data_IF_308416287616
#
_entry.id   IF_308416287616
#
_cell.length_a   1.000
_cell.length_b   1.000
_cell.length_c   1.000
_cell.angle_alpha   90.00
_cell.angle_beta   90.00
_cell.angle_gamma   90.00
#
_symmetry.space_group_name_H-M   'P 1'
#
loop_
_entity.id
_entity.type
_entity.pdbx_description
1 polymer ?
#
# COMPACT_ATOMS: atom_id res chain seq x y z
N UNK A 1 47.80 -32.24 -30.93
CA UNK A 1 48.89 -31.59 -32.43
C UNK A 1 47.38 -31.46 -33.56
N UNK A 2 46.89 -30.06 -33.45
CA UNK A 2 45.78 -30.33 -34.41
C UNK A 2 46.81 -29.90 -35.82
N UNK A 3 47.19 -30.16 -36.55
CA UNK A 3 47.63 -29.84 -37.79
C UNK A 3 46.49 -29.14 -39.04
N UNK A 4 46.82 -27.92 -39.22
CA UNK A 4 45.92 -27.02 -39.76
C UNK A 4 45.52 -27.48 -41.11
N UNK A 5 44.38 -28.03 -41.58
CA UNK A 5 44.06 -28.01 -42.75
C UNK A 5 43.77 -26.73 -43.73
N UNK A 6 44.73 -26.79 -45.12
CA UNK A 6 44.26 -25.01 -45.21
C UNK A 6 43.13 -25.14 -46.15
N UNK A 7 41.92 -24.15 -46.05
CA UNK A 7 40.86 -23.91 -46.79
C UNK A 7 41.27 -22.99 -47.99
N UNK A 8 40.84 -23.96 -49.49
CA UNK A 8 40.90 -23.46 -50.76
C UNK A 8 40.08 -22.52 -50.80
N UNK A 9 40.22 -21.70 -51.34
CA UNK A 9 38.97 -20.34 -51.78
C UNK A 9 38.57 -20.75 -53.05
N UNK A 10 36.73 -21.26 -52.64
CA UNK A 10 35.93 -21.10 -54.12
C UNK A 10 35.77 -20.21 -54.23
N UNK A 11 36.61 -19.71 -56.04
CA UNK A 11 36.03 -18.72 -56.23
C UNK A 11 34.73 -18.46 -57.35
N UNK A 12 33.70 -17.46 -56.34
CA UNK A 12 32.48 -17.30 -57.05
C UNK A 12 32.31 -15.98 -57.70
N UNK A 13 32.77 -16.83 -59.11
CA UNK A 13 32.63 -15.57 -60.27
C UNK A 13 31.42 -15.97 -60.73
N UNK A 14 30.26 -15.82 -60.36
CA UNK A 14 28.81 -15.86 -60.96
C UNK A 14 27.94 -14.03 -60.39
N UNK A 15 27.89 -12.88 -60.95
CA UNK A 15 27.10 -11.90 -60.38
C UNK A 15 25.52 -12.34 -60.51
N UNK A 16 24.96 -12.97 -59.08
CA UNK A 16 23.58 -13.19 -59.00
C UNK A 16 23.30 -11.76 -58.82
N UNK A 17 22.07 -11.28 -59.29
CA UNK A 17 21.72 -9.91 -58.83
C UNK A 17 21.47 -9.52 -57.31
N UNK A 18 21.96 -8.59 -56.95
CA UNK A 18 21.88 -8.24 -55.44
C UNK A 18 20.24 -8.13 -55.36
N UNK A 19 19.24 -8.88 -54.85
CA UNK A 19 18.20 -8.92 -54.20
C UNK A 19 18.54 -8.41 -52.91
N UNK A 20 18.95 -6.85 -52.61
CA UNK A 20 18.82 -6.07 -51.62
C UNK A 20 18.04 -7.01 -50.67
N UNK A 21 18.76 -7.64 -49.67
CA UNK A 21 17.52 -8.44 -48.71
C UNK A 21 17.48 -7.70 -47.66
N UNK A 22 16.30 -6.81 -47.49
CA UNK A 22 15.61 -5.87 -47.00
C UNK A 22 15.37 -7.10 -45.65
N UNK A 23 16.50 -6.70 -44.55
CA UNK A 23 16.01 -7.12 -43.09
C UNK A 23 15.01 -6.08 -42.50
N UNK A 24 13.84 -6.25 -42.77
CA UNK A 24 12.76 -5.58 -41.80
C UNK A 24 12.64 -6.05 -40.62
N UNK A 25 13.09 -4.46 -39.53
CA UNK A 25 12.65 -5.57 -37.96
C UNK A 25 11.27 -5.60 -38.00
N UNK A 26 10.76 -6.39 -37.10
CA UNK A 26 9.15 -5.94 -37.02
C UNK A 26 9.01 -5.13 -36.06
N UNK A 27 8.32 -4.17 -37.10
CA UNK A 27 7.52 -3.24 -36.27
C UNK A 27 8.72 -2.11 -36.87
N UNK A 28 9.73 -2.11 -38.11
CA UNK A 28 10.43 -0.95 -38.08
C UNK A 28 9.02 0.37 -38.91
N UNK A 29 9.84 1.81 -38.50
CA UNK A 29 9.01 2.82 -38.89
C UNK A 29 7.62 2.72 -38.22
N UNK A 30 7.14 1.64 -37.53
CA UNK A 30 6.24 1.90 -36.17
C UNK A 30 6.01 2.65 -34.54
N UNK A 31 5.55 3.38 -34.41
CA UNK A 31 5.66 4.04 -32.94
C UNK A 31 5.14 2.62 -32.11
N UNK A 32 5.65 2.90 -30.87
CA UNK A 32 5.02 2.25 -30.03
C UNK A 32 4.28 2.52 -29.26
N UNK A 33 2.56 1.43 -28.99
CA UNK A 33 1.70 2.03 -28.44
C UNK A 33 2.19 2.50 -26.43
N UNK A 34 1.22 3.33 -26.18
CA UNK A 34 1.47 3.55 -24.69
C UNK A 34 1.13 2.44 -24.18
N UNK A 35 1.86 2.41 -23.24
CA UNK A 35 1.34 1.23 -21.90
C UNK A 35 -0.34 1.60 -21.35
N UNK A 36 -1.03 3.32 -21.47
CA UNK A 36 -2.24 3.28 -21.16
C UNK A 36 -2.68 3.34 -22.55
N UNK A 37 -2.67 2.90 -23.23
CA UNK A 37 -3.56 3.17 -24.98
C UNK A 37 -3.48 1.56 -25.21
N UNK A 38 -2.91 0.89 -25.24
CA UNK A 38 -2.76 -0.81 -25.62
C UNK A 38 -3.73 -0.91 -24.40
N UNK A 39 -5.15 -1.58 -24.77
CA UNK A 39 -6.00 -2.19 -24.00
C UNK A 39 -5.05 -4.10 -23.37
N UNK A 40 -4.70 -4.55 -24.44
CA UNK A 40 -4.24 -5.75 -24.07
C UNK A 40 -2.89 -5.98 -23.99
N UNK A 41 -1.64 -5.20 -23.82
CA UNK A 41 -0.60 -5.25 -23.54
C UNK A 41 -0.31 -6.27 -22.31
N UNK A 42 -1.07 -6.43 -21.64
CA UNK A 42 -0.64 -7.27 -20.15
C UNK A 42 -0.77 -8.92 -20.51
N UNK A 43 -1.65 -9.31 -21.57
CA UNK A 43 -1.70 -10.43 -22.87
C UNK A 43 -0.47 -10.53 -23.63
N UNK A 44 0.11 -9.30 -24.17
CA UNK A 44 0.97 -9.53 -25.23
C UNK A 44 1.58 -9.35 -24.67
N UNK A 45 2.25 -8.79 -23.93
CA UNK A 45 4.00 -8.74 -23.29
C UNK A 45 4.10 -9.79 -22.38
N UNK A 46 3.40 -10.77 -21.64
CA UNK A 46 3.16 -11.71 -20.66
C UNK A 46 2.44 -12.97 -21.73
N UNK A 47 3.29 -13.60 -22.83
CA UNK A 47 2.53 -14.53 -22.91
C UNK A 47 2.78 -15.72 -22.23
N UNK A 48 3.63 -16.20 -21.65
CA UNK A 48 3.89 -17.27 -20.64
C UNK A 48 2.85 -17.18 -19.87
N UNK A 49 2.51 -16.08 -19.20
CA UNK A 49 1.57 -15.91 -18.44
C UNK A 49 0.12 -16.33 -18.26
N UNK A 50 -0.30 -15.73 -19.78
CA UNK A 50 -1.90 -15.53 -20.33
C UNK A 50 -2.06 -16.78 -21.40
N UNK A 51 -0.51 -17.34 -21.92
CA UNK A 51 -0.87 -18.10 -23.47
C UNK A 51 -0.80 -17.56 -24.52
N UNK A 52 -1.45 -16.51 -24.31
CA UNK A 52 -1.63 -15.54 -25.51
C UNK A 52 -3.24 -15.40 -25.30
N UNK A 53 -4.38 -15.29 -24.49
CA UNK A 53 -5.59 -15.74 -24.19
C UNK A 53 -5.50 -14.25 -23.31
N UNK A 54 -6.58 -13.30 -23.94
CA UNK A 54 -6.99 -11.86 -22.89
C UNK A 54 -8.05 -12.73 -22.05
N UNK A 55 -8.29 -12.47 -20.90
CA UNK A 55 -9.21 -12.76 -20.01
C UNK A 55 -10.21 -11.98 -19.20
N UNK A 56 -11.36 -12.58 -19.72
CA UNK A 56 -12.84 -12.48 -20.26
C UNK A 56 -13.28 -11.79 -18.41
N UNK A 57 -13.34 -10.55 -18.48
CA UNK A 57 -13.46 -10.26 -16.71
C UNK A 57 -14.21 -8.63 -16.89
N UNK A 58 -14.92 -7.91 -15.99
CA UNK A 58 -15.44 -6.69 -15.85
C UNK A 58 -14.84 -6.20 -14.85
N UNK A 59 -13.73 -6.95 -14.18
CA UNK A 59 -12.96 -6.34 -12.56
C UNK A 59 -12.51 -5.05 -12.92
N UNK A 60 -11.92 -4.37 -12.19
CA UNK A 60 -11.15 -3.46 -12.27
C UNK A 60 -9.99 -3.28 -12.64
N UNK A 61 -8.59 -3.07 -13.39
CA UNK A 61 -7.69 -3.20 -13.35
C UNK A 61 -6.82 -3.10 -12.06
N UNK A 62 -7.33 -2.26 -10.67
CA UNK A 62 -6.74 -2.99 -9.90
C UNK A 62 -6.72 -3.75 -8.77
N UNK A 63 -8.09 -4.82 -9.05
CA UNK A 63 -9.06 -5.93 -8.69
C UNK A 63 -8.21 -6.93 -8.82
N UNK A 64 -7.83 -6.86 -10.83
CA UNK A 64 -7.22 -7.66 -11.11
C UNK A 64 -5.91 -7.75 -10.66
N UNK A 65 -5.42 -6.87 -10.78
CA UNK A 65 -3.77 -6.81 -10.17
C UNK A 65 -3.61 -7.63 -8.58
N UNK A 66 -4.58 -7.23 -7.63
CA UNK A 66 -4.77 -7.73 -6.48
C UNK A 66 -5.03 -9.35 -6.69
N UNK A 67 -5.83 -9.71 -7.58
CA UNK A 67 -6.02 -10.57 -7.70
C UNK A 67 -4.86 -11.68 -8.16
N UNK A 68 -4.15 -11.19 -9.56
CA UNK A 68 -2.88 -11.85 -9.65
C UNK A 68 -1.75 -12.19 -8.57
N UNK A 69 -1.56 -10.89 -8.13
CA UNK A 69 -0.89 -11.03 -6.79
C UNK A 69 -1.23 -11.81 -5.47
N UNK A 70 -2.84 -11.99 -5.38
CA UNK A 70 -2.96 -13.17 -4.40
C UNK A 70 -3.18 -14.53 -4.86
N UNK A 71 -2.98 -14.21 -6.19
CA UNK A 71 -3.29 -16.02 -6.33
C UNK A 71 -3.02 -17.15 -5.85
N UNK A 72 -3.32 -18.04 -5.79
CA UNK A 72 -2.58 -19.74 -5.59
C UNK A 72 -2.21 -19.99 -6.60
N UNK A 73 -2.28 -19.90 -7.57
CA UNK A 73 -1.43 -19.96 -8.61
C UNK A 73 -0.16 -19.22 -9.40
N UNK A 74 1.04 -19.67 -8.71
CA UNK A 74 2.60 -18.98 -8.81
C UNK A 74 3.01 -18.12 -10.02
N UNK A 75 2.30 -18.17 -11.38
CA UNK A 75 2.76 -18.11 -12.39
C UNK A 75 3.08 -16.46 -12.42
N UNK A 76 1.96 -15.96 -11.89
CA UNK A 76 2.16 -14.40 -11.63
C UNK A 76 3.33 -13.57 -10.73
N UNK A 77 3.48 -14.44 -9.53
CA UNK A 77 4.01 -14.26 -8.43
C UNK A 77 5.69 -14.59 -8.86
N UNK A 78 5.93 -15.21 -9.37
CA UNK A 78 7.18 -15.99 -9.69
C UNK A 78 7.64 -15.07 -10.71
N UNK A 79 7.45 -14.07 -11.12
CA UNK A 79 7.92 -13.22 -12.16
C UNK A 79 7.74 -11.77 -11.62
N UNK A 80 8.87 -11.14 -11.01
CA UNK A 80 8.75 -9.91 -10.30
C UNK A 80 8.50 -8.86 -11.29
N UNK A 81 8.93 -9.19 -12.38
CA UNK A 81 8.79 -7.78 -13.88
C UNK A 81 7.70 -7.67 -14.31
N UNK A 82 6.50 -9.12 -14.17
CA UNK A 82 4.91 -8.95 -14.62
C UNK A 82 4.81 -8.36 -13.48
N UNK A 83 4.72 -8.57 -12.01
CA UNK A 83 4.49 -7.36 -10.76
C UNK A 83 4.53 -6.02 -10.80
N UNK A 84 6.14 -5.95 -11.23
CA UNK A 84 6.80 -4.30 -11.39
C UNK A 84 5.59 -3.85 -12.22
N UNK A 85 5.25 -4.89 -14.07
CA UNK A 85 4.34 -3.72 -14.82
C UNK A 85 3.19 -3.59 -14.10
N UNK A 86 2.66 -4.37 -13.79
CA UNK A 86 1.45 -4.54 -13.74
C UNK A 86 1.01 -3.05 -12.34
N UNK A 87 1.92 -2.92 -11.40
CA UNK A 87 2.45 -1.98 -10.73
C UNK A 87 2.24 -0.33 -11.53
N UNK A 88 3.06 -0.55 -12.25
CA UNK A 88 3.58 0.72 -12.93
C UNK A 88 2.76 1.25 -13.58
N UNK A 89 1.53 -0.10 -14.78
CA UNK A 89 0.15 0.66 -15.33
C UNK A 89 -0.25 1.27 -14.72
N UNK A 90 -0.92 0.64 -13.20
CA UNK A 90 -2.03 0.97 -11.80
C UNK A 90 -1.77 2.67 -11.71
N UNK A 91 0.05 2.89 -11.82
CA UNK A 91 0.31 4.15 -11.23
C UNK A 91 -0.06 5.06 -12.15
N UNK A 92 0.42 4.51 -13.65
CA UNK A 92 -0.38 5.64 -14.85
C UNK A 92 -1.53 5.55 -14.81
N UNK A 93 -2.82 4.92 -15.06
CA UNK A 93 -3.99 4.64 -14.22
C UNK A 93 -4.42 5.90 -13.20
N UNK A 94 -3.54 5.84 -11.94
CA UNK A 94 -4.07 6.71 -11.26
C UNK A 94 -3.53 7.98 -11.68
N UNK A 95 -2.46 8.01 -12.03
CA UNK A 95 -1.83 9.74 -12.57
C UNK A 95 -3.10 10.08 -13.40
N UNK A 96 -2.94 9.17 -14.58
CA UNK A 96 -4.47 9.38 -15.38
C UNK A 96 -5.72 10.12 -15.12
N UNK A 97 -6.27 9.75 -14.16
CA UNK A 97 -7.77 10.00 -13.54
C UNK A 97 -7.07 11.10 -12.62
N UNK A 98 -6.22 11.04 -12.17
CA UNK A 98 -6.03 12.79 -11.01
C UNK A 98 -5.66 13.69 -12.25
N UNK A 99 -5.05 13.62 -13.18
CA UNK A 99 -5.25 14.68 -14.41
C UNK A 99 -6.52 15.08 -14.98
N UNK A 100 -7.00 13.99 -14.98
CA UNK A 100 -8.18 14.20 -15.51
C UNK A 100 -9.64 15.28 -14.56
N UNK A 101 -9.26 14.68 -13.22
CA UNK A 101 -9.83 15.00 -11.90
C UNK A 101 -9.91 16.57 -12.13
N UNK A 102 -8.23 16.88 -11.92
CA UNK A 102 -7.88 18.60 -12.01
C UNK A 102 -8.18 19.00 -12.52
N UNK A 103 -8.20 19.01 -14.17
CA UNK A 103 -8.36 19.54 -15.73
C UNK A 103 -10.30 19.93 -15.20
N UNK A 104 -10.82 18.84 -14.62
CA UNK A 104 -12.02 19.08 -14.51
C UNK A 104 -12.56 20.20 -13.32
N UNK A 105 -11.85 20.04 -12.27
CA UNK A 105 -11.70 20.84 -10.79
C UNK A 105 -11.18 22.45 -11.55
N UNK A 106 -9.95 22.68 -12.07
CA UNK A 106 -9.37 23.63 -12.18
C UNK A 106 -10.39 24.18 -13.42
N UNK A 107 -10.41 25.77 -12.67
CA UNK A 107 -11.28 26.63 -14.02
C UNK A 107 -10.26 27.49 -14.85
N UNK A 108 -10.32 27.59 -16.28
CA UNK A 108 -9.52 28.45 -16.89
C UNK A 108 -10.23 30.31 -16.69
N UNK A 109 -8.91 31.14 -16.16
CA UNK A 109 -9.20 32.26 -15.55
C UNK A 109 -9.91 32.61 -16.69
N UNK A 110 -9.62 32.39 -17.96
CA UNK A 110 -10.19 33.54 -19.17
C UNK A 110 -11.59 33.23 -19.36
N UNK A 111 -11.64 32.13 -18.94
CA UNK A 111 -13.46 31.54 -19.57
C UNK A 111 -14.10 31.11 -18.42
N UNK A 112 -13.76 30.77 -17.21
CA UNK A 112 -14.52 30.59 -16.17
C UNK A 112 -15.13 29.39 -16.07
N UNK A 113 -14.49 28.38 -16.93
CA UNK A 113 -14.94 26.88 -17.63
C UNK A 113 -13.91 26.05 -17.44
N UNK A 114 -14.11 24.24 -16.75
CA UNK A 114 -12.92 23.47 -16.81
C UNK A 114 -11.91 23.59 -17.92
N UNK A 115 -11.09 23.88 -17.69
CA UNK A 115 -9.88 23.17 -18.67
C UNK A 115 -10.12 22.13 -19.90
N UNK A 116 -9.98 22.48 -20.86
CA UNK A 116 -9.90 21.57 -22.50
C UNK A 116 -8.50 21.37 -22.94
N UNK A 117 -8.25 19.74 -23.20
CA UNK A 117 -6.77 19.35 -23.43
C UNK A 117 -6.52 20.14 -24.58
N UNK A 118 -6.82 20.74 -25.68
CA UNK A 118 -6.48 21.74 -26.20
C UNK A 118 -6.00 22.95 -25.75
N UNK A 119 -6.80 23.40 -24.73
CA UNK A 119 -6.00 25.01 -24.18
C UNK A 119 -4.95 24.21 -23.39
N UNK A 120 -4.69 23.30 -22.78
CA UNK A 120 -3.31 22.60 -22.27
C UNK A 120 -2.22 22.65 -23.19
N UNK A 121 -2.52 22.02 -24.16
CA UNK A 121 -1.42 21.52 -25.23
C UNK A 121 -0.95 23.02 -26.11
N UNK A 122 -1.92 23.65 -26.26
CA UNK A 122 -1.63 24.82 -26.97
C UNK A 122 -1.10 26.20 -26.01
N UNK A 123 -1.32 26.39 -24.99
CA UNK A 123 -0.60 27.16 -23.79
C UNK A 123 -1.03 27.40 -22.57
N UNK A 124 -0.15 27.67 -21.31
CA UNK A 124 -0.95 27.56 -20.04
C UNK A 124 -0.57 26.90 -19.48
N UNK A 125 0.16 25.79 -19.08
CA UNK A 125 0.67 24.73 -18.01
C UNK A 125 1.22 25.49 -16.95
N UNK A 126 1.66 26.57 -17.20
CA UNK A 126 2.70 27.82 -16.47
C UNK A 126 0.99 28.03 -15.44
N UNK A 127 0.23 28.20 -15.87
CA UNK A 127 -0.95 28.99 -14.66
C UNK A 127 -1.54 27.38 -13.60
N UNK A 128 -1.01 26.73 -14.37
CA UNK A 128 -1.78 25.20 -13.50
C UNK A 128 -0.24 25.03 -12.29
N UNK A 129 0.88 25.51 -12.73
CA UNK A 129 1.70 25.41 -12.08
C UNK A 129 2.03 25.80 -11.23
N UNK A 130 1.55 27.91 -11.69
CA UNK A 130 1.74 28.79 -10.53
C UNK A 130 1.02 28.51 -9.53
N UNK A 131 0.16 28.28 -9.55
CA UNK A 131 -1.02 27.94 -8.77
C UNK A 131 -1.22 26.34 -7.59
N UNK A 132 0.25 25.87 -8.02
CA UNK A 132 0.11 24.51 -7.32
C UNK A 132 -0.80 23.37 -8.01
N UNK A 133 -1.62 23.16 -8.47
CA UNK A 133 -2.43 22.36 -9.21
C UNK A 133 -2.03 21.68 -9.79
N UNK A 134 -0.94 21.69 -10.60
CA UNK A 134 -0.08 20.61 -11.31
C UNK A 134 0.51 19.62 -10.61
N UNK A 135 1.13 19.75 -9.16
CA UNK A 135 1.68 18.96 -8.27
C UNK A 135 0.83 17.96 -7.88
N UNK A 136 -0.73 18.57 -7.92
CA UNK A 136 -1.83 17.78 -7.26
C UNK A 136 -1.99 16.82 -7.93
N UNK A 137 -1.73 16.23 -9.24
CA UNK A 137 -1.80 15.25 -10.26
C UNK A 137 -0.71 14.23 -9.16
N UNK A 138 0.16 14.36 -8.58
CA UNK A 138 0.87 13.24 -7.54
C UNK A 138 -0.02 12.92 -6.37
N UNK A 139 -1.22 13.02 -6.07
CA UNK A 139 -1.81 13.19 -4.90
C UNK A 139 -1.88 11.19 -5.17
N UNK A 140 -2.00 10.59 -4.05
CA UNK A 140 -1.70 9.07 -3.68
C UNK A 140 -0.71 8.20 -5.00
N UNK A 141 0.51 9.22 -5.43
CA UNK A 141 1.13 7.99 -5.28
C UNK A 141 2.36 8.19 -4.61
N UNK A 142 2.95 6.83 -3.65
CA UNK A 142 3.68 7.13 -2.53
C UNK A 142 4.81 7.69 -2.51
N UNK A 143 5.19 8.33 -1.63
CA UNK A 143 6.62 9.20 -1.16
C UNK A 143 6.42 10.63 -2.40
N UNK A 144 5.46 10.70 -3.03
CA UNK A 144 5.50 12.23 -3.36
C UNK A 144 5.30 13.56 -2.73
N UNK A 145 5.57 13.88 -3.10
CA UNK A 145 5.59 15.54 -1.90
C UNK A 145 4.22 16.21 -2.14
N UNK A 146 3.11 15.73 -2.71
CA UNK A 146 1.81 16.15 -2.37
C UNK A 146 1.06 14.94 -1.47
N UNK A 147 1.59 13.85 -1.98
CA UNK A 147 1.21 12.51 -0.60
C UNK A 147 1.58 12.88 0.47
N UNK A 148 2.83 13.28 0.96
CA UNK A 148 3.22 13.86 2.05
C UNK A 148 2.54 14.67 2.60
N UNK A 149 2.40 15.94 1.80
CA UNK A 149 1.70 17.09 2.14
C UNK A 149 -0.29 16.94 2.56
N UNK A 150 -0.58 16.06 2.08
CA UNK A 150 -1.80 15.55 2.09
C UNK A 150 -2.04 14.66 3.88
N UNK A 151 -1.14 13.85 4.27
CA UNK A 151 -0.85 12.98 5.15
C UNK A 151 -0.73 14.02 6.41
N UNK A 152 0.61 15.18 6.31
CA UNK A 152 0.53 15.91 7.12
C UNK A 152 -0.53 16.59 7.49
N UNK A 153 -1.58 17.30 6.58
CA UNK A 153 -2.75 17.61 6.49
C UNK A 153 -3.89 16.78 7.23
N UNK A 154 -3.86 15.47 7.44
CA UNK A 154 -4.74 14.62 8.00
C UNK A 154 -4.21 14.35 9.51
N UNK A 155 -3.20 13.93 9.75
CA UNK A 155 -2.49 14.47 10.70
C UNK A 155 -3.02 15.71 11.95
N UNK A 156 -2.39 16.71 10.93
CA UNK A 156 -2.63 17.79 11.53
C UNK A 156 -4.65 18.53 12.30
N UNK A 157 -5.42 17.32 11.00
CA UNK A 157 -6.64 17.40 11.45
C UNK A 157 -6.75 16.35 12.50
N UNK A 158 -6.44 15.45 12.47
CA UNK A 158 -6.66 14.49 13.77
C UNK A 158 -6.00 15.11 14.84
N UNK A 159 -4.83 15.61 15.33
CA UNK A 159 -4.42 16.50 16.23
C UNK A 159 -5.40 17.50 16.73
N UNK A 160 -6.00 17.99 15.76
CA UNK A 160 -7.36 18.97 15.93
C UNK A 160 -8.27 18.60 16.72
N UNK A 161 -8.65 17.50 16.19
CA UNK A 161 -10.00 16.92 16.45
C UNK A 161 -10.24 16.20 17.30
N UNK A 162 -8.90 14.95 17.73
CA UNK A 162 -9.11 14.24 18.64
C UNK A 162 -7.93 14.50 20.09
N UNK A 163 -7.38 15.24 19.69
CA UNK A 163 -6.76 16.01 20.94
C UNK A 163 -4.64 15.45 20.31
N UNK A 164 -3.86 15.97 21.10
CA UNK A 164 -2.35 15.44 21.05
C UNK A 164 -2.03 13.82 21.14
N UNK A 165 -1.49 12.97 20.63
CA UNK A 165 -1.35 11.64 20.28
C UNK A 165 -0.51 11.71 21.74
N UNK A 166 -1.37 10.93 22.64
CA UNK A 166 -0.59 10.48 24.05
C UNK A 166 0.94 9.39 23.51
N UNK A 167 0.60 8.64 23.37
CA UNK A 167 2.09 7.85 22.76
C UNK A 167 2.27 7.38 21.19
N UNK A 168 3.30 7.05 20.76
CA UNK A 168 3.56 7.07 19.36
C UNK A 168 4.17 6.00 19.34
N UNK A 169 3.34 4.50 18.60
CA UNK A 169 3.75 3.21 18.69
C UNK A 169 4.37 3.31 17.46
N UNK A 170 5.41 2.33 17.01
CA UNK A 170 6.02 2.20 15.46
C UNK A 170 5.88 0.65 15.84
N UNK A 171 5.11 -0.18 15.31
CA UNK A 171 5.36 -1.88 14.76
C UNK A 171 5.73 -2.42 13.74
N UNK A 172 6.51 -3.19 13.70
CA UNK A 172 7.20 -3.81 12.83
C UNK A 172 7.37 -5.56 12.75
N UNK A 173 7.18 -5.98 11.51
CA UNK A 173 7.34 -7.57 12.00
C UNK A 173 8.83 -8.17 11.85
N UNK A 174 9.07 -8.32 13.03
CA UNK A 174 10.62 -9.28 13.05
C UNK A 174 10.73 -10.72 12.29
N UNK A 175 10.94 -10.32 10.56
CA UNK A 175 10.29 -11.21 9.69
C UNK A 175 11.30 -12.70 10.19
N UNK A 176 12.67 -12.58 10.66
CA UNK A 176 13.63 -13.26 11.06
C UNK A 176 13.55 -14.02 11.88
N UNK A 177 12.11 -13.41 12.89
CA UNK A 177 12.15 -14.23 14.41
C UNK A 177 10.87 -14.96 14.63
N UNK A 178 9.72 -14.94 13.00
CA UNK A 178 8.53 -15.62 13.12
C UNK A 178 8.99 -16.81 12.30
N UNK A 179 9.00 -17.87 13.26
CA UNK A 179 9.29 -19.12 12.75
C UNK A 179 8.55 -19.80 11.60
N UNK A 180 7.20 -19.49 11.80
CA UNK A 180 6.33 -20.19 10.51
C UNK A 180 6.57 -19.55 9.61
N UNK A 181 7.06 -18.44 9.21
CA UNK A 181 6.89 -18.05 7.94
C UNK A 181 8.42 -18.48 7.10
N UNK A 182 9.81 -18.59 7.62
CA UNK A 182 10.41 -19.69 7.49
C UNK A 182 9.73 -20.83 6.96
N UNK A 183 9.39 -21.51 7.65
CA UNK A 183 9.09 -23.01 7.53
C UNK A 183 8.02 -23.05 6.05
N UNK A 184 7.33 -21.85 5.75
CA UNK A 184 6.21 -22.01 4.29
C UNK A 184 7.31 -21.38 3.37
N UNK A 185 8.25 -20.68 3.59
CA UNK A 185 9.07 -20.15 2.24
C UNK A 185 9.83 -21.18 2.00
N UNK A 186 10.36 -21.95 2.64
CA UNK A 186 11.23 -23.61 2.80
C UNK A 186 10.56 -24.40 1.71
N UNK A 187 8.85 -24.56 2.24
CA UNK A 187 8.45 -25.43 1.30
C UNK A 187 7.71 -24.63 0.22
N UNK A 188 7.88 -23.18 -0.08
CA UNK A 188 7.33 -22.94 -1.35
C UNK A 188 8.52 -22.76 -2.25
N UNK A 189 9.60 -22.13 -1.56
CA UNK A 189 10.63 -22.20 -3.19
C UNK A 189 11.63 -23.52 -2.85
N UNK A 190 11.76 -24.10 -1.68
CA UNK A 190 13.06 -25.22 -1.78
C UNK A 190 12.21 -26.38 -1.86
N UNK A 191 11.06 -26.64 -2.12
CA UNK A 191 9.85 -27.79 -1.71
C UNK A 191 10.10 -28.72 -0.84
N UNK A 192 11.22 -28.20 0.47
CA UNK A 192 11.24 -28.94 1.75
C UNK A 192 10.34 -28.36 2.90
N UNK A 193 9.97 -29.95 3.52
CA UNK A 193 8.94 -29.34 4.65
C UNK A 193 9.96 -29.55 6.08
N UNK A 194 10.04 -28.43 6.76
CA UNK A 194 10.66 -28.27 7.87
C UNK A 194 9.45 -27.91 8.87
N UNK A 195 10.25 -28.27 10.54
CA UNK A 195 9.31 -27.88 11.71
C UNK A 195 9.80 -26.21 11.74
N UNK A 196 9.42 -25.85 12.51
CA UNK A 196 9.49 -24.63 13.51
C UNK A 196 11.26 -24.32 14.30
N UNK A 197 11.44 -25.56 14.83
CA UNK A 197 12.65 -25.60 15.49
C UNK A 197 13.63 -25.84 14.80
N UNK A 198 13.63 -26.48 13.69
CA UNK A 198 14.74 -26.42 12.03
C UNK A 198 14.63 -24.61 11.30
N UNK A 199 13.80 -24.13 11.14
CA UNK A 199 13.29 -22.80 11.12
C UNK A 199 14.14 -22.02 11.87
N UNK A 200 14.04 -21.88 13.48
CA UNK A 200 15.33 -21.25 14.14
C UNK A 200 16.58 -21.11 14.01
N UNK A 201 16.75 -22.80 13.40
CA UNK A 201 17.98 -22.52 13.63
C UNK A 201 18.70 -22.34 12.39
N UNK A 202 18.16 -22.20 11.28
CA UNK A 202 18.08 -21.92 9.81
C UNK A 202 19.12 -20.46 9.60
N UNK A 203 20.38 -20.25 9.08
CA UNK A 203 21.36 -19.12 9.22
C UNK A 203 20.44 -17.85 8.58
N UNK A 204 20.69 -16.83 8.95
CA UNK A 204 20.13 -15.27 9.16
C UNK A 204 20.35 -15.43 7.49
N UNK A 205 21.48 -15.68 6.75
CA UNK A 205 21.23 -15.99 5.50
C UNK A 205 20.34 -16.54 4.00
N UNK A 206 20.34 -17.83 4.63
CA UNK A 206 19.37 -18.59 4.21
C UNK A 206 17.87 -18.00 4.58
N UNK A 207 17.48 -17.33 5.68
CA UNK A 207 16.26 -16.92 6.15
C UNK A 207 15.89 -15.61 5.06
N UNK A 208 17.21 -15.01 4.74
CA UNK A 208 17.16 -13.56 3.99
C UNK A 208 16.98 -14.31 2.13
N UNK A 209 17.75 -15.06 2.23
CA UNK A 209 17.15 -15.80 0.83
C UNK A 209 15.96 -16.35 0.13
N UNK A 210 15.57 -16.55 1.20
CA UNK A 210 14.16 -16.86 1.64
C UNK A 210 13.10 -16.42 0.95
N UNK A 211 13.62 -14.91 2.05
CA UNK A 211 12.42 -13.75 2.21
C UNK A 211 12.37 -12.94 0.61
N UNK A 212 13.48 -12.81 0.02
CA UNK A 212 14.05 -12.33 -1.51
C UNK A 212 13.74 -13.36 -2.90
N UNK A 213 13.49 -14.81 -2.23
CA UNK A 213 13.21 -15.44 -3.40
C UNK A 213 11.20 -15.33 -3.39
N UNK A 214 10.70 -15.62 -2.45
CA UNK A 214 8.92 -14.93 -2.46
C UNK A 214 8.88 -13.75 -1.86
N UNK A 215 9.10 -12.52 -1.82
CA UNK A 215 8.02 -11.51 -1.18
C UNK A 215 6.91 -11.34 -1.15
N UNK A 216 6.58 -11.96 -1.85
CA UNK A 216 5.02 -12.12 -2.28
C UNK A 216 4.55 -12.64 -1.15
N UNK A 217 4.67 -13.96 -1.08
CA UNK A 217 4.08 -14.81 0.44
C UNK A 217 4.13 -13.91 1.91
N UNK A 218 5.29 -13.49 2.02
CA UNK A 218 5.60 -12.28 2.88
C UNK A 218 3.97 -11.00 3.22
N UNK A 219 4.00 -10.44 2.23
CA UNK A 219 3.13 -9.62 2.12
C UNK A 219 2.21 -9.99 2.61
N UNK A 220 2.03 -10.77 2.11
CA UNK A 220 0.40 -11.78 2.15
C UNK A 220 -0.36 -12.01 3.10
N UNK A 221 0.51 -13.14 4.39
CA UNK A 221 0.22 -13.47 5.01
C UNK A 221 -0.31 -12.82 6.45
N UNK A 222 0.09 -11.60 6.32
CA UNK A 222 -0.56 -10.49 7.52
C UNK A 222 -2.04 -10.52 7.86
N UNK A 223 -2.63 -11.00 6.35
CA UNK A 223 -4.08 -10.83 6.59
C UNK A 223 -4.95 -12.67 6.63
N UNK A 224 -4.28 -13.61 6.44
CA UNK A 224 -4.53 -14.90 6.51
C UNK A 224 -4.15 -15.53 8.30
N UNK A 225 -4.73 -15.00 9.15
CA UNK A 225 -4.48 -15.44 10.21
C UNK A 225 -5.48 -16.34 10.14
N UNK A 226 -5.66 -17.62 10.36
CA UNK A 226 -6.66 -18.73 9.79
C UNK A 226 -7.31 -18.27 11.56
N UNK A 227 -7.92 -17.44 12.13
CA UNK A 227 -9.13 -16.92 13.03
C UNK A 227 -10.73 -17.47 12.01
N UNK A 228 -10.24 -18.62 12.16
CA UNK A 228 -11.63 -19.38 11.25
C UNK A 228 -12.99 -19.12 12.55
N UNK A 229 -12.75 -18.43 13.80
CA UNK A 229 -13.64 -18.42 14.37
C UNK A 229 -13.87 -16.94 15.31
N UNK A 230 -14.66 -16.15 15.82
CA UNK A 230 -14.85 -15.35 16.27
C UNK A 230 -14.33 -15.25 17.96
N UNK A 231 -14.32 -16.38 18.34
CA UNK A 231 -13.27 -16.76 19.74
C UNK A 231 -12.26 -16.71 19.52
N UNK A 232 -11.40 -17.06 18.27
CA UNK A 232 -9.81 -16.68 17.97
C UNK A 232 -9.96 -14.81 18.21
N UNK A 233 -10.76 -14.24 16.86
CA UNK A 233 -10.19 -12.78 16.78
C UNK A 233 -10.41 -12.58 18.88
N UNK A 234 -10.92 -12.83 19.39
CA UNK A 234 -11.58 -12.19 20.27
C UNK A 234 -10.07 -12.09 21.86
N UNK A 235 -10.06 -13.61 21.53
CA UNK A 235 -8.51 -13.59 22.27
C UNK A 235 -7.66 -13.54 21.42
N UNK A 236 -7.29 -12.66 20.28
CA UNK A 236 -6.24 -11.75 20.11
C UNK A 236 -6.47 -10.54 20.34
N UNK A 237 -7.62 -10.07 20.61
CA UNK A 237 -7.76 -8.78 20.60
C UNK A 237 -7.71 -8.46 22.36
N UNK A 238 -7.71 -9.79 23.23
CA UNK A 238 -7.85 -9.29 24.56
C UNK A 238 -6.19 -9.20 24.61
N UNK A 239 -4.95 -10.18 23.84
CA UNK A 239 -3.85 -10.15 24.22
C UNK A 239 -2.99 -8.95 23.60
N UNK A 240 -4.25 -8.48 22.82
CA UNK A 240 -3.31 -7.00 22.49
C UNK A 240 -3.80 -5.93 23.24
N UNK A 241 -4.69 -6.24 23.58
CA UNK A 241 -5.49 -4.92 24.51
C UNK A 241 -4.90 -5.06 25.78
N UNK A 242 -3.92 -6.07 26.59
CA UNK A 242 -3.27 -6.74 27.43
C UNK A 242 -1.40 -6.17 27.27
N UNK A 243 -1.38 -6.24 26.21
CA UNK A 243 -0.26 -5.80 25.59
C UNK A 243 0.09 -3.96 25.58
N UNK A 244 -0.99 -3.71 25.09
CA UNK A 244 -1.22 -2.29 25.30
C UNK A 244 -1.28 -1.44 26.73
N UNK A 245 -2.32 -2.11 27.33
CA UNK A 245 -2.16 -2.09 29.01
C UNK A 245 -1.27 -2.72 30.13
N UNK A 246 -0.28 -3.57 29.15
CA UNK A 246 1.62 -3.08 30.14
C UNK A 246 1.84 -1.95 29.58
N UNK A 247 1.90 -1.39 27.99
CA UNK A 247 2.64 -0.20 27.61
C UNK A 247 1.71 1.13 28.43
N UNK A 248 0.66 0.87 28.49
CA UNK A 248 -0.19 2.00 29.49
C UNK A 248 -0.10 2.48 30.81
N UNK A 249 0.09 1.60 31.39
CA UNK A 249 0.17 1.09 32.87
C UNK A 249 1.98 1.22 33.70
N UNK A 250 3.30 0.86 32.74
CA UNK A 250 4.49 1.36 33.06
C UNK A 250 4.82 -0.36 33.54
N UNK A 251 3.82 -1.24 33.45
CA UNK A 251 3.95 -2.36 33.99
C UNK A 251 5.01 -3.68 33.81
N UNK A 252 5.58 -3.18 32.14
CA UNK A 252 6.80 -3.43 32.11
C UNK A 252 7.95 -2.33 32.25
N UNK A 253 9.30 -2.79 33.18
CA UNK A 253 10.59 -2.17 33.24
C UNK A 253 10.86 -1.63 31.35
N UNK A 254 10.92 -0.22 31.68
CA UNK A 254 11.47 0.69 30.34
C UNK A 254 12.76 0.74 30.45
N UNK A 255 13.75 0.26 29.62
CA UNK A 255 15.02 -0.19 29.48
C UNK A 255 16.14 1.29 29.75
N UNK A 256 15.70 2.21 31.07
CA UNK A 256 16.58 2.72 31.92
C UNK A 256 16.34 4.22 31.54
N UNK A 257 14.96 4.35 31.46
CA UNK A 257 14.43 6.17 31.56
C UNK A 257 13.66 6.08 33.19
N UNK A 258 14.20 6.95 33.80
CA UNK A 258 13.08 6.58 35.09
C UNK A 258 11.52 7.44 35.53
N UNK A 259 10.63 7.16 34.72
CA UNK A 259 9.40 7.42 35.03
C UNK A 259 8.60 6.78 35.98
N UNK A 260 8.93 6.78 37.47
CA UNK A 260 8.14 6.58 38.86
C UNK A 260 6.83 7.42 38.73
N UNK A 261 5.92 7.04 38.49
CA UNK A 261 4.66 7.21 38.68
C UNK A 261 4.48 6.32 39.62
N UNK A 262 4.01 7.11 40.88
CA UNK A 262 3.76 6.10 41.74
C UNK A 262 2.39 5.83 42.41
N UNK A 263 1.39 5.29 42.06
CA UNK A 263 0.05 4.92 42.26
C UNK A 263 -0.70 5.34 43.93
N UNK A 264 0.66 5.54 44.76
CA UNK A 264 0.60 5.99 46.09
C UNK A 264 -0.15 7.74 46.42
N UNK A 265 0.34 8.53 45.18
CA UNK A 265 0.41 10.18 45.25
C UNK A 265 -0.45 9.95 44.03
N UNK A 266 -1.25 9.65 43.73
CA UNK A 266 -2.50 10.03 42.86
C UNK A 266 -3.82 10.70 43.72
N UNK A 267 -3.88 12.39 43.33
CA UNK A 267 -4.68 13.33 44.31
C UNK A 267 -5.61 13.51 43.06
N UNK A 268 -6.22 14.28 43.75
CA UNK A 268 -7.92 14.87 42.91
C UNK A 268 -7.19 15.85 41.72
N UNK A 269 -6.53 16.62 42.14
CA UNK A 269 -5.87 17.54 41.09
C UNK A 269 -4.87 17.10 40.04
N UNK A 270 -4.00 15.99 40.40
CA UNK A 270 -3.10 15.02 39.13
C UNK A 270 -5.05 14.69 37.85
N UNK A 271 -5.58 13.92 38.70
CA UNK A 271 -6.81 13.67 37.95
C UNK A 271 -7.50 14.62 37.15
N UNK A 272 -7.71 15.74 37.39
CA UNK A 272 -8.20 17.15 37.17
C UNK A 272 -7.56 18.04 35.92
N UNK A 273 -6.26 17.38 36.24
CA UNK A 273 -5.19 17.91 34.91
C UNK A 273 -4.76 16.81 34.20
N UNK A 274 -5.26 15.53 34.06
CA UNK A 274 -5.72 14.34 32.87
C UNK A 274 -6.47 14.96 32.63
N UNK A 275 -7.75 15.18 33.20
CA UNK A 275 -9.06 15.01 32.27
C UNK A 275 -8.74 16.50 31.23
N UNK A 276 -8.22 17.30 31.86
CA UNK A 276 -8.18 18.41 31.28
C UNK A 276 -7.14 18.23 29.71
N UNK A 277 -6.31 17.49 29.82
CA UNK A 277 -5.47 17.10 28.47
C UNK A 277 -6.23 15.69 27.42
N UNK A 278 -7.75 15.01 28.13
CA UNK A 278 -8.50 14.84 27.51
C UNK A 278 -9.50 15.71 26.74
N UNK A 279 -9.56 16.97 27.15
CA UNK A 279 -10.61 17.77 26.66
C UNK A 279 -10.02 18.56 25.45
N UNK A 280 -10.28 18.95 24.22
CA UNK A 280 -10.32 19.65 23.18
C UNK A 280 -11.20 21.31 23.27
N UNK A 281 -10.24 22.26 22.67
CA UNK A 281 -11.41 23.30 22.09
C UNK A 281 -12.31 22.99 20.91
N UNK A 282 -13.40 23.38 21.98
CA UNK A 282 -14.16 23.43 20.62
C UNK A 282 -14.36 24.23 19.50
N UNK A 283 -14.31 23.99 18.38
CA UNK A 283 -14.15 24.87 17.15
C UNK A 283 -15.38 24.80 16.33
N UNK A 284 -15.65 25.83 15.45
CA UNK A 284 -16.96 25.52 14.77
C UNK A 284 -17.73 24.48 14.15
N UNK A 285 -16.82 23.45 13.78
CA UNK A 285 -16.80 22.53 12.41
C UNK A 285 -17.39 21.21 13.89
N UNK A 286 -16.45 21.15 15.16
CA UNK A 286 -17.52 20.19 16.52
C UNK A 286 -18.04 20.54 17.22
N UNK A 287 -19.03 21.88 16.79
CA UNK A 287 -20.01 22.57 17.48
C UNK A 287 -21.01 21.89 16.55
N UNK A 288 -22.52 20.92 17.57
CA UNK A 288 -23.82 20.36 16.90
C UNK A 288 -25.00 20.97 18.13
N UNK A 289 -25.92 21.44 17.11
CA UNK A 289 -27.12 21.91 18.17
C UNK A 289 -27.53 20.59 18.75
N UNK A 290 -28.53 20.02 19.40
CA UNK A 290 -29.60 19.36 19.74
C UNK A 290 -29.81 19.60 20.70
N UNK A 291 -31.14 19.79 19.99
CA UNK A 291 -32.47 20.48 20.42
C UNK A 291 -31.82 22.16 21.21
N UNK A 292 -32.33 22.47 21.87
CA UNK A 292 -31.37 23.84 22.77
C UNK A 292 -30.50 23.77 23.27
N UNK A 293 -28.97 22.52 23.45
CA UNK A 293 -27.73 22.74 23.49
C UNK A 293 -27.14 22.48 22.33
N UNK A 294 -25.91 23.16 22.50
CA UNK A 294 -24.53 22.77 22.16
C UNK A 294 -23.95 22.11 22.39
N UNK A 295 -23.59 21.22 21.75
CA UNK A 295 -22.90 19.84 22.21
C UNK A 295 -21.95 19.10 21.12
N UNK A 296 -20.86 18.66 21.57
CA UNK A 296 -19.82 18.69 20.61
C UNK A 296 -20.19 16.78 19.52
N UNK A 297 -20.00 17.48 18.32
CA UNK A 297 -20.56 16.41 17.45
C UNK A 297 -19.29 14.94 17.50
N UNK A 298 -18.14 14.97 18.06
CA UNK A 298 -17.76 13.70 18.58
C UNK A 298 -17.60 13.62 19.72
N UNK A 299 -18.65 13.81 20.51
CA UNK A 299 -19.09 13.70 22.08
C UNK A 299 -18.23 13.77 22.39
N UNK A 300 -16.78 14.55 22.79
CA UNK A 300 -15.83 14.67 23.42
C UNK A 300 -16.06 15.94 24.90
N UNK A 301 -15.55 15.39 26.16
CA UNK A 301 -14.42 14.79 26.57
C UNK A 301 -14.76 12.79 26.36
N UNK A 302 -14.59 12.48 25.71
CA UNK A 302 -14.56 11.06 26.09
C UNK A 302 -14.34 10.52 27.16
N UNK A 303 -15.38 9.86 27.68
CA UNK A 303 -15.87 9.02 29.20
C UNK A 303 -14.10 8.27 29.34
N UNK A 304 -13.29 8.38 30.17
CA UNK A 304 -12.26 6.90 30.25
C UNK A 304 -13.13 6.01 30.52
N UNK A 305 -12.31 4.99 29.57
CA UNK A 305 -12.78 3.31 29.43
C UNK A 305 -12.00 3.22 30.30
N UNK A 306 -12.66 2.42 31.23
CA UNK A 306 -12.28 1.26 32.23
C UNK A 306 -11.49 0.42 31.89
N UNK A 307 -10.86 0.00 30.46
CA UNK A 307 -10.13 -1.13 30.37
C UNK A 307 -10.00 -0.54 28.78
N UNK A 308 -8.80 -0.77 28.07
CA UNK A 308 -8.69 -1.05 26.98
C UNK A 308 -9.20 -1.67 25.78
N UNK A 309 -10.02 -1.48 24.61
CA UNK A 309 -10.32 -2.46 23.78
C UNK A 309 -10.37 -1.78 22.40
N UNK A 310 -10.14 -3.22 21.31
CA UNK A 310 -9.85 -2.87 20.45
C UNK A 310 -11.77 -2.56 19.66
N UNK A 311 -11.74 -1.32 19.12
CA UNK A 311 -13.11 -0.98 18.69
C UNK A 311 -13.28 -1.56 17.13
N UNK A 312 -13.29 -2.17 16.76
CA UNK A 312 -13.81 -2.74 15.18
C UNK A 312 -15.86 -2.09 14.38
N UNK A 313 -15.69 -1.62 13.39
CA UNK A 313 -16.57 -0.58 12.89
C UNK A 313 -18.00 -1.77 13.02
N UNK A 314 -18.20 -0.58 13.31
CA UNK A 314 -20.28 -1.64 13.67
C UNK A 314 -20.45 -2.60 12.53
N UNK A 315 -21.28 -4.12 12.69
CA UNK A 315 -21.57 -4.66 11.88
C UNK A 315 -23.66 -4.36 11.64
N UNK A 316 -23.58 -3.75 10.51
CA UNK A 316 -25.00 -2.73 10.12
C UNK A 316 -25.91 -3.61 10.20
N UNK A 317 -25.81 -5.33 10.07
CA UNK A 317 -26.46 -6.48 9.99
C UNK A 317 -27.37 -6.74 11.58
N UNK A 318 -26.22 -6.92 12.94
CA UNK A 318 -26.30 -7.03 14.32
C UNK A 318 -26.74 -6.43 15.02
N UNK A 319 -26.19 -4.98 14.98
CA UNK A 319 -26.71 -4.26 15.76
C UNK A 319 -27.76 -3.12 15.79
N UNK A 320 -29.23 -3.38 15.16
CA UNK A 320 -30.42 -2.91 14.70
C UNK A 320 -30.93 -3.18 16.01
N UNK A 321 -30.30 -4.00 16.92
CA UNK A 321 -31.09 -4.20 17.93
C UNK A 321 -30.64 -3.62 19.15
N UNK A 322 -29.62 -2.94 19.31
CA UNK A 322 -29.25 -2.05 20.60
C UNK A 322 -29.72 -0.51 20.33
N UNK A 323 -30.82 0.07 19.59
CA UNK A 323 -31.95 0.63 20.23
C UNK A 323 -33.26 0.62 20.56
N UNK A 324 -33.08 0.48 21.96
CA UNK A 324 -34.27 0.70 23.01
C UNK A 324 -33.40 1.32 24.30
#
# INVERSE_FOLDING_TARGET
MEEDMPMHRIDHGQRKSKLKRLRLAPGEGKTPLSILRDEDIDYLAFPKIFYGHKLATTASYADRYRSFAKRLYRRCVERPDFLMFMDKKLQYHKLTNNVRTILRKTKSPATGRPYIVSQVMNENITNLLSEDQAYKVFHGVCSSAEYWRQEKKNLMAMIRQLGIPTFFLTLSAAETKWNELPVQLKQIVDKVEISEHEAEALTIAEKRRLIQADPVTYYQRPNYTNATTEAEIDLLDRQVADFIDTIITCSRDWDGSPHHINPRDSNEETWTELLKRQTHKHTATCRRKRGSQTVCRFNIPFLPMSATKILRPLNLETDSQITE
#
